data_IF_523368276840
#
_entry.id   IF_523368276840
#
_cell.length_a   1.000
_cell.length_b   1.000
_cell.length_c   1.000
_cell.angle_alpha   90.00
_cell.angle_beta   90.00
_cell.angle_gamma   90.00
#
_symmetry.space_group_name_H-M   'P 1'
#
loop_
_entity.id
_entity.type
_entity.pdbx_description
1 polymer ?
#
# COMPACT_ATOMS: atom_id res chain seq x y z
N UNK A 1 -11.72 14.76 6.81
CA UNK A 1 -10.95 14.52 7.46
C UNK A 1 -9.63 13.48 6.89
N UNK A 2 -8.09 14.19 6.75
CA UNK A 2 -6.79 13.56 5.89
C UNK A 2 -6.76 12.53 7.01
N UNK A 3 -6.64 11.10 6.40
CA UNK A 3 -6.54 9.75 7.27
C UNK A 3 -4.81 10.26 6.65
N UNK A 4 -3.70 10.58 7.44
CA UNK A 4 -2.51 10.34 7.21
C UNK A 4 -2.51 9.10 6.63
N UNK A 5 -2.15 8.79 5.69
CA UNK A 5 -1.68 7.58 4.90
C UNK A 5 -0.10 7.16 5.90
N UNK A 6 0.12 6.54 6.79
CA UNK A 6 1.07 6.65 7.67
C UNK A 6 1.58 4.57 7.04
N UNK A 7 2.74 4.53 7.25
CA UNK A 7 3.44 3.81 6.33
C UNK A 7 3.71 2.34 7.17
N UNK A 8 2.87 1.34 6.63
CA UNK A 8 2.34 -0.13 6.83
C UNK A 8 3.77 -1.58 7.54
N UNK A 9 3.95 -1.95 7.79
CA UNK A 9 4.56 -2.91 8.14
C UNK A 9 3.80 -4.25 6.84
N UNK A 10 4.31 -4.72 5.68
CA UNK A 10 4.24 -6.10 5.26
C UNK A 10 3.09 -6.43 5.81
N UNK A 11 3.76 -7.31 6.77
CA UNK A 11 2.97 -8.47 7.89
C UNK A 11 1.25 -7.72 7.94
N UNK A 12 1.17 -6.71 8.38
CA UNK A 12 0.43 -5.95 8.59
C UNK A 12 -0.74 -5.96 7.51
N UNK A 13 -0.09 -5.54 6.24
CA UNK A 13 -0.53 -4.99 5.09
C UNK A 13 -1.49 -7.14 4.77
N UNK A 14 -0.76 -7.93 4.59
CA UNK A 14 -0.91 -9.29 4.31
C UNK A 14 -1.81 -9.68 5.37
N UNK A 15 -2.04 -9.11 6.78
CA UNK A 15 -3.19 -9.44 7.09
C UNK A 15 -4.25 -8.75 6.94
N UNK A 16 -4.36 -8.09 6.44
CA UNK A 16 -5.31 -6.65 6.14
C UNK A 16 -6.08 -7.56 4.76
N UNK A 17 -5.53 -7.80 4.08
CA UNK A 17 -5.66 -8.44 2.44
C UNK A 17 -5.80 -9.59 2.78
N UNK A 18 -5.96 -10.34 3.61
CA UNK A 18 -5.92 -11.94 3.76
C UNK A 18 -5.17 -12.89 2.62
N UNK A 19 -3.74 -12.48 2.40
CA UNK A 19 -3.33 -12.80 1.71
C UNK A 19 -1.96 -12.92 2.42
N UNK A 20 -1.50 -14.43 2.21
CA UNK A 20 -0.24 -14.96 2.56
C UNK A 20 1.62 -13.92 2.24
N UNK A 21 2.06 -13.85 3.52
CA UNK A 21 2.90 -12.82 3.77
C UNK A 21 4.14 -12.68 1.98
N UNK A 22 4.43 -13.87 1.06
CA UNK A 22 5.04 -14.09 -0.18
C UNK A 22 4.55 -13.37 -0.99
N UNK A 23 2.94 -13.62 -0.92
CA UNK A 23 2.73 -13.32 -1.95
C UNK A 23 2.35 -11.38 -1.62
N UNK A 24 1.84 -11.39 -0.77
CA UNK A 24 2.13 -9.32 -0.53
C UNK A 24 3.84 -9.15 -1.06
N UNK A 25 4.20 -9.34 -0.17
CA UNK A 25 5.88 -8.93 -0.28
C UNK A 25 5.97 -9.14 -2.09
N UNK A 26 5.87 -10.03 -2.70
CA UNK A 26 5.65 -9.53 -4.04
C UNK A 26 4.96 -9.15 -5.01
N UNK A 27 3.87 -8.40 -4.53
CA UNK A 27 3.29 -7.68 -5.25
C UNK A 27 3.60 -6.20 -4.50
N UNK A 28 4.21 -5.85 -3.05
CA UNK A 28 4.32 -4.43 -3.37
C UNK A 28 5.81 -4.33 -4.09
N UNK A 29 6.68 -5.23 -3.94
CA UNK A 29 8.18 -5.14 -5.03
C UNK A 29 7.65 -4.50 -6.68
N UNK A 30 6.46 -5.26 -6.95
CA UNK A 30 5.62 -5.06 -8.39
C UNK A 30 5.36 -3.85 -7.99
N UNK A 31 4.68 -3.16 -7.04
CA UNK A 31 4.11 -1.63 -7.11
C UNK A 31 5.50 -1.09 -6.85
N UNK A 32 6.72 -1.05 -6.57
CA UNK A 32 7.68 -0.43 -6.09
C UNK A 32 8.37 0.10 -6.96
N UNK A 33 8.45 -1.08 -7.99
CA UNK A 33 9.15 -0.64 -9.41
C UNK A 33 8.13 -0.05 -10.40
N UNK A 34 6.86 -0.23 -10.17
CA UNK A 34 6.11 0.55 -10.81
C UNK A 34 5.63 1.94 -10.43
N UNK A 35 6.77 2.64 -9.44
CA UNK A 35 6.95 3.72 -8.36
C UNK A 35 5.44 4.07 -8.02
N UNK A 36 4.27 2.78 -7.26
CA UNK A 36 3.43 3.32 -6.35
C UNK A 36 3.84 3.18 -4.84
N UNK A 37 4.44 2.62 -4.60
CA UNK A 37 4.95 2.50 -3.05
C UNK A 37 6.44 2.70 -3.07
N UNK A 38 7.27 3.17 -1.75
CA UNK A 38 8.30 2.82 -1.45
C UNK A 38 8.32 2.19 0.04
N UNK A 39 9.37 1.73 0.05
CA UNK A 39 9.80 0.91 0.55
C UNK A 39 10.88 1.67 1.93
N UNK A 40 10.73 2.04 2.98
CA UNK A 40 11.79 2.51 3.90
C UNK A 40 11.82 2.09 4.70
N UNK A 41 13.70 1.78 5.04
CA UNK A 41 14.33 1.11 5.83
C UNK A 41 14.53 1.44 7.06
N UNK A 42 13.95 1.40 8.54
CA UNK A 42 14.44 1.95 9.68
C UNK A 42 14.61 0.98 10.88
N UNK A 43 16.32 0.63 10.26
CA UNK A 43 16.95 -0.77 10.87
C UNK A 43 16.93 -1.86 10.34
N UNK A 44 16.06 -2.72 10.91
CA UNK A 44 16.18 -3.99 10.67
C UNK A 44 14.49 -4.27 9.55
N UNK A 45 13.49 -3.16 10.04
CA UNK A 45 12.51 -2.91 9.64
C UNK A 45 12.47 -2.20 8.42
N UNK A 46 11.54 -2.87 7.63
CA UNK A 46 11.03 -2.61 6.50
C UNK A 46 9.11 -1.79 6.29
N UNK A 47 9.18 -0.79 6.31
CA UNK A 47 7.89 0.34 6.19
C UNK A 47 7.65 0.05 4.79
N UNK A 48 6.26 0.26 4.40
CA UNK A 48 5.68 0.57 3.05
C UNK A 48 4.66 1.46 2.84
N UNK A 49 4.70 2.74 2.01
CA UNK A 49 3.76 3.91 2.35
C UNK A 49 3.79 4.03 0.72
N UNK A 50 2.82 4.55 0.66
CA UNK A 50 2.70 5.16 -0.79
C UNK A 50 3.77 6.17 -1.20
N UNK A 51 4.18 6.65 -2.59
CA UNK A 51 4.09 7.67 -3.22
C UNK A 51 3.11 8.70 -3.45
N UNK A 52 3.79 9.64 -4.05
CA UNK A 52 2.67 10.51 -4.93
C UNK A 52 1.89 10.10 -5.97
N UNK A 53 2.50 8.95 -6.47
CA UNK A 53 1.96 8.50 -8.10
C UNK A 53 0.86 7.72 -7.22
N UNK A 54 1.06 6.61 -6.05
CA UNK A 54 0.42 5.69 -5.26
C UNK A 54 -0.38 6.46 -4.84
N UNK A 55 -0.56 7.91 -4.18
CA UNK A 55 -1.33 8.17 -3.39
C UNK A 55 -3.12 8.87 -4.61
N UNK A 56 -2.39 9.16 -5.36
CA UNK A 56 -3.33 9.90 -6.87
C UNK A 56 -3.94 8.76 -7.28
N UNK A 57 -3.37 7.44 -7.10
CA UNK A 57 -4.05 5.92 -7.83
C UNK A 57 -5.12 5.40 -6.73
N UNK A 58 -4.14 5.55 -5.39
CA UNK A 58 -5.25 5.46 -4.36
C UNK A 58 -6.60 6.21 -4.54
N UNK A 59 -6.59 7.39 -4.65
CA UNK A 59 -7.86 7.94 -4.31
C UNK A 59 -8.66 7.79 -5.39
N UNK A 60 -8.26 7.78 -6.64
CA UNK A 60 -8.98 6.85 -7.94
C UNK A 60 -9.80 5.75 -7.66
N UNK A 61 -9.06 4.97 -6.93
CA UNK A 61 -10.05 3.57 -6.29
C UNK A 61 -10.75 3.72 -5.46
N UNK A 62 -10.68 4.72 -4.10
CA UNK A 62 -11.96 5.19 -3.33
C UNK A 62 -13.27 5.66 -4.48
N UNK A 63 -12.93 6.42 -5.50
CA UNK A 63 -14.03 7.23 -5.85
C UNK A 63 -14.63 5.78 -6.86
N UNK A 64 -13.88 4.79 -7.47
CA UNK A 64 -14.94 3.94 -8.01
C UNK A 64 -15.36 2.80 -7.04
N UNK A 65 -14.65 2.94 -6.08
CA UNK A 65 -15.36 2.42 -4.29
C UNK A 65 -16.34 2.86 -4.45
N UNK A 66 -16.60 4.04 -4.11
CA UNK A 66 -18.19 4.66 -3.73
C UNK A 66 -19.00 4.85 -4.60
N UNK A 67 -18.42 4.44 -6.27
CA UNK A 67 -19.27 4.04 -7.29
C UNK A 67 -19.69 3.13 -7.35
N UNK A 68 -19.29 1.85 -6.94
CA UNK A 68 -19.23 0.57 -7.04
C UNK A 68 -20.15 0.14 -5.64
N UNK A 69 -20.07 0.40 -4.57
CA UNK A 69 -20.80 -0.63 -3.48
C UNK A 69 -22.01 1.42 -3.10
N UNK A 70 -22.77 1.27 -3.63
CA UNK A 70 -24.18 1.71 -3.23
C UNK A 70 -24.56 0.87 -2.02
#
# INVERSE_FOLDING_TARGET
MNQTKQAKYPSMLAKEAKCTYSHTVHLLQKMEKNGLVKFEKKGRLKLVGLTKKGEQVSDLFEQVGRTLVR
#
